data_IF_769988327958
#
_entry.id   IF_769988327958
#
_cell.length_a   1.000
_cell.length_b   1.000
_cell.length_c   1.000
_cell.angle_alpha   90.00
_cell.angle_beta   90.00
_cell.angle_gamma   90.00
#
_symmetry.space_group_name_H-M   'P 1'
#
loop_
_entity.id
_entity.type
_entity.pdbx_description
1 polymer ?
#
# COMPACT_ATOMS: atom_id res chain seq x y z
N UNK A 1 -10.58 6.03 -8.61
CA UNK A 1 -9.84 6.49 -9.88
C UNK A 1 -8.44 6.11 -8.92
N UNK A 2 -7.25 5.38 -9.66
CA UNK A 2 -6.40 5.00 -9.26
C UNK A 2 -5.58 6.66 -8.29
N UNK A 3 -4.87 5.84 -7.52
CA UNK A 3 -4.17 6.57 -7.03
C UNK A 3 -2.69 6.32 -6.58
N UNK A 4 -1.61 7.04 -7.03
CA UNK A 4 0.01 6.73 -6.96
C UNK A 4 0.12 6.96 -5.79
N UNK A 5 1.20 5.79 -5.48
CA UNK A 5 1.88 5.58 -3.73
C UNK A 5 2.30 6.53 -3.23
N UNK A 6 1.96 6.69 -1.88
CA UNK A 6 2.78 8.21 -1.43
C UNK A 6 3.60 7.52 -0.66
N UNK A 7 5.34 7.86 -0.95
CA UNK A 7 6.24 7.30 -0.47
C UNK A 7 6.70 8.34 0.77
N UNK A 8 6.15 9.15 1.22
CA UNK A 8 6.25 9.84 2.66
C UNK A 8 5.40 8.99 3.85
N UNK A 9 4.62 8.05 3.53
CA UNK A 9 3.68 7.50 4.39
C UNK A 9 4.45 6.33 5.04
N UNK A 10 5.42 5.63 3.74
CA UNK A 10 6.55 4.35 4.12
C UNK A 10 7.18 5.23 5.07
N UNK A 11 7.64 4.97 6.56
CA UNK A 11 8.35 5.56 7.25
C UNK A 11 8.05 4.65 8.64
N UNK A 12 8.97 4.80 9.31
CA UNK A 12 9.35 3.76 10.77
C UNK A 12 10.05 3.91 11.36
N UNK A 13 10.03 3.04 12.40
CA UNK A 13 11.54 2.80 13.31
C UNK A 13 12.73 2.26 12.16
N UNK A 14 13.80 2.97 12.34
CA UNK A 14 15.23 2.32 11.51
C UNK A 14 16.10 1.74 12.30
N UNK A 15 16.33 0.73 12.02
CA UNK A 15 17.01 -0.48 13.23
C UNK A 15 18.47 -0.06 12.22
N UNK A 16 18.61 0.11 10.80
CA UNK A 16 20.03 0.55 10.37
C UNK A 16 19.88 1.38 9.42
N UNK A 17 21.23 1.38 8.64
CA UNK A 17 21.31 2.04 7.62
C UNK A 17 22.10 1.59 6.19
N UNK A 18 22.52 0.54 6.77
CA UNK A 18 23.49 -0.38 6.49
C UNK A 18 23.59 -1.86 6.17
N UNK A 19 23.18 -2.44 7.44
CA UNK A 19 22.58 -3.60 7.55
C UNK A 19 21.33 -4.36 6.83
N UNK A 20 21.09 -4.65 6.04
CA UNK A 20 20.22 -5.05 5.29
C UNK A 20 19.50 -6.48 6.12
N UNK A 21 19.75 -7.07 6.54
CA UNK A 21 18.95 -8.17 7.82
C UNK A 21 18.20 -6.73 8.64
N UNK A 22 18.79 -5.84 9.02
CA UNK A 22 18.12 -5.18 9.89
C UNK A 22 17.20 -4.21 9.03
N UNK A 23 16.63 -4.15 7.97
CA UNK A 23 16.24 -3.54 7.21
C UNK A 23 14.25 -3.99 7.75
N UNK A 24 13.73 -3.08 7.66
CA UNK A 24 11.97 -2.58 8.03
C UNK A 24 11.48 -2.53 5.98
N UNK A 25 10.49 -2.66 6.00
CA UNK A 25 9.57 -2.92 4.45
C UNK A 25 9.46 -1.78 4.28
N UNK A 26 10.02 -0.56 4.87
CA UNK A 26 9.56 0.90 4.11
C UNK A 26 11.29 1.40 3.75
N UNK A 27 12.24 0.38 3.75
CA UNK A 27 13.44 0.71 3.41
C UNK A 27 13.73 0.05 1.82
N UNK A 28 12.55 -1.27 1.41
CA UNK A 28 12.61 -2.42 0.59
C UNK A 28 11.90 -2.71 -0.50
N UNK A 29 11.05 -1.64 0.02
CA UNK A 29 9.42 -1.82 -0.70
C UNK A 29 9.74 -0.66 -2.19
N UNK A 30 9.36 -1.10 -3.13
CA UNK A 30 9.52 -0.43 -4.82
C UNK A 30 8.40 0.27 -5.05
N UNK A 31 7.98 1.65 -5.65
CA UNK A 31 6.77 2.49 -5.59
C UNK A 31 6.84 2.19 -6.70
N UNK A 32 5.62 1.67 -7.50
CA UNK A 32 5.23 1.60 -8.87
C UNK A 32 3.88 2.48 -9.24
N UNK A 33 3.77 3.26 -9.96
CA UNK A 33 3.13 4.08 -10.79
C UNK A 33 2.22 2.77 -12.01
N UNK A 34 1.25 2.49 -11.82
CA UNK A 34 0.50 1.65 -12.49
C UNK A 34 0.14 2.64 -13.88
N UNK A 35 0.17 3.89 -13.84
CA UNK A 35 -0.36 4.41 -15.34
C UNK A 35 0.91 4.55 -16.11
N UNK A 36 2.23 3.75 -15.69
CA UNK A 36 3.27 4.52 -16.67
C UNK A 36 4.20 3.38 -16.43
N UNK A 37 4.16 2.01 -15.81
CA UNK A 37 4.86 0.91 -15.27
C UNK A 37 3.96 0.08 -14.83
N UNK A 38 4.31 -1.78 -15.80
CA UNK A 38 3.38 -3.00 -15.67
C UNK A 38 4.30 -3.21 -14.63
N UNK A 39 3.38 -4.20 -13.30
CA UNK A 39 4.30 -4.91 -12.83
C UNK A 39 4.71 -6.15 -13.43
N UNK A 40 6.09 -6.76 -13.18
CA UNK A 40 6.59 -7.98 -13.73
C UNK A 40 5.91 -8.98 -12.67
N UNK A 41 5.74 -10.02 -13.53
CA UNK A 41 5.36 -11.56 -13.58
C UNK A 41 6.29 -12.25 -12.38
N UNK A 42 5.55 -12.74 -10.84
CA UNK A 42 6.18 -13.28 -10.01
C UNK A 42 6.40 -12.23 -9.07
N UNK A 43 6.27 -11.11 -8.72
CA UNK A 43 6.81 -10.10 -7.75
C UNK A 43 4.89 -10.05 -6.94
N UNK A 44 5.15 -9.93 -5.60
CA UNK A 44 4.35 -9.03 -4.34
C UNK A 44 4.23 -7.85 -4.83
N UNK A 45 2.80 -7.61 -4.94
CA UNK A 45 2.11 -6.42 -4.84
C UNK A 45 1.55 -6.18 -3.59
N UNK A 46 0.96 -4.87 -3.13
CA UNK A 46 0.24 -4.43 -2.10
C UNK A 46 -0.30 -3.31 -2.62
N UNK A 47 -1.91 -3.39 -3.13
CA UNK A 47 -2.98 -2.22 -3.45
C UNK A 47 -3.81 -2.38 -2.48
N UNK A 48 -4.24 -1.02 -2.15
CA UNK A 48 -5.23 -0.65 -1.40
C UNK A 48 -6.70 -0.12 -2.20
N UNK A 49 -7.81 -1.49 -1.92
CA UNK A 49 -8.97 -1.04 -2.75
C UNK A 49 -10.35 -0.20 -1.45
N UNK A 50 -9.83 0.91 -1.49
CA UNK A 50 -11.21 2.13 -0.62
C UNK A 50 -12.18 2.43 -0.58
N UNK A 51 -13.22 1.38 -0.50
CA UNK A 51 -14.60 1.36 -1.31
C UNK A 51 -15.49 0.72 0.33
N UNK A 52 -16.64 1.56 0.00
CA UNK A 52 -17.60 1.51 0.98
C UNK A 52 -19.06 1.13 0.20
N UNK A 53 -19.07 1.31 -1.07
CA UNK A 53 -20.68 1.23 -1.53
C UNK A 53 -20.79 -0.09 -1.62
N UNK A 54 -19.82 -1.14 -1.50
CA UNK A 54 -20.23 -2.35 -1.78
C UNK A 54 -21.45 -2.64 0.07
N UNK A 55 -20.70 -1.88 0.74
CA UNK A 55 -20.77 -2.50 2.43
C UNK A 55 -22.39 -1.41 2.30
N UNK A 56 -22.45 -0.50 2.13
CA UNK A 56 -23.41 0.35 2.04
C UNK A 56 -24.76 -0.15 1.13
N UNK A 57 -24.56 -1.00 0.16
CA UNK A 57 -25.61 -1.07 -0.63
C UNK A 57 -25.99 -3.19 0.21
N UNK A 58 -25.26 -3.24 0.87
CA UNK A 58 -25.53 -4.72 1.42
C UNK A 58 -26.02 -4.08 2.51
N UNK A 59 -26.47 -3.10 3.03
CA UNK A 59 -27.06 -2.28 4.81
C UNK A 59 -25.95 -3.02 5.62
N UNK A 60 -24.99 -2.63 5.76
CA UNK A 60 -23.74 -2.85 6.59
C UNK A 60 -22.90 -1.81 7.43
N UNK A 61 -22.46 -1.57 8.09
CA UNK A 61 -21.75 -0.55 8.58
C UNK A 61 -20.55 0.22 7.77
N UNK A 62 -20.60 1.27 7.35
CA UNK A 62 -19.45 2.01 6.20
C UNK A 62 -18.04 1.99 7.16
N UNK A 63 -17.30 1.93 6.79
CA UNK A 63 -15.19 2.26 7.33
C UNK A 63 -14.93 1.33 6.62
N UNK A 64 -15.15 0.45 5.78
CA UNK A 64 -13.92 -0.40 4.81
C UNK A 64 -13.30 0.31 3.89
N UNK A 65 -13.41 1.75 3.96
CA UNK A 65 -12.52 2.35 2.77
C UNK A 65 -11.16 3.26 3.42
N UNK A 66 -11.55 3.15 5.08
CA UNK A 66 -10.55 3.44 5.68
C UNK A 66 -9.59 2.69 5.80
N UNK A 67 -10.09 1.24 5.71
CA UNK A 67 -8.82 0.16 6.13
C UNK A 67 -7.70 0.28 5.23
N UNK A 68 -7.33 0.43 4.30
CA UNK A 68 -6.08 0.62 3.58
C UNK A 68 -5.14 1.44 3.88
N UNK A 69 -5.55 2.45 4.72
CA UNK A 69 -5.04 3.50 5.73
C UNK A 69 -4.27 3.54 7.09
N UNK A 70 -5.18 2.36 7.76
CA UNK A 70 -5.42 2.06 8.83
C UNK A 70 -4.06 1.51 9.70
#
# INVERSE_FOLDING_TARGET
MYQKPNQKLWTGRLDSEIDRQAFRHFQTVQFVDLEHEAPQDGDIALLGYAIDEGVRLNKGRVGASEGPDA
#
